data_IF_604514419061
#
_entry.id   IF_604514419061
#
_cell.length_a   1.000
_cell.length_b   1.000
_cell.length_c   1.000
_cell.angle_alpha   90.00
_cell.angle_beta   90.00
_cell.angle_gamma   90.00
#
_symmetry.space_group_name_H-M   'P 1'
#
loop_
_entity.id
_entity.type
_entity.pdbx_description
1 polymer ?
#
# COMPACT_ATOMS: atom_id res chain seq x y z
N UNK A 1 53.77 21.97 -7.49
CA UNK A 1 52.66 21.90 -7.92
C UNK A 1 52.09 21.08 -8.89
N UNK A 2 51.33 20.44 -8.91
CA UNK A 2 51.01 19.14 -8.57
C UNK A 2 49.53 18.67 -8.61
N UNK A 3 48.35 18.74 -9.49
CA UNK A 3 47.21 18.62 -9.23
C UNK A 3 46.95 17.31 -9.62
N UNK A 4 46.27 16.38 -8.66
CA UNK A 4 45.53 15.32 -9.06
C UNK A 4 43.41 15.60 -8.58
N UNK A 5 43.44 15.83 -9.42
CA UNK A 5 41.81 15.99 -9.64
C UNK A 5 41.17 14.86 -9.46
N UNK A 6 40.35 14.54 -8.35
CA UNK A 6 39.59 13.65 -8.33
C UNK A 6 38.42 13.13 -9.49
N UNK A 7 38.44 12.12 -10.49
CA UNK A 7 37.74 11.96 -11.38
C UNK A 7 36.36 10.84 -10.95
N UNK A 8 35.57 11.69 -11.09
CA UNK A 8 34.14 10.98 -10.72
C UNK A 8 33.40 10.00 -11.79
N UNK A 9 33.37 8.81 -11.85
CA UNK A 9 32.42 7.90 -12.49
C UNK A 9 31.32 9.04 -13.24
N UNK A 10 31.30 9.54 -14.54
CA UNK A 10 30.19 9.77 -15.81
C UNK A 10 29.35 9.48 -15.48
N UNK A 11 28.16 8.82 -14.99
CA UNK A 11 26.60 8.59 -15.19
C UNK A 11 26.53 9.24 -16.46
N UNK A 12 26.55 7.90 -17.86
CA UNK A 12 25.56 8.25 -18.89
C UNK A 12 24.43 8.35 -18.92
N UNK A 13 23.94 9.37 -19.19
CA UNK A 13 22.57 9.50 -19.47
C UNK A 13 22.04 8.58 -21.20
N UNK A 14 21.21 7.92 -20.68
CA UNK A 14 20.78 6.76 -21.55
C UNK A 14 19.52 7.75 -22.10
N UNK A 15 19.18 8.56 -22.85
CA UNK A 15 18.05 9.57 -23.15
C UNK A 15 17.74 8.42 -24.79
N UNK A 16 16.45 7.44 -23.93
CA UNK A 16 15.69 7.02 -25.29
C UNK A 16 14.19 7.26 -24.81
N UNK A 17 13.30 7.48 -26.01
CA UNK A 17 12.23 8.77 -26.04
C UNK A 17 10.67 8.16 -26.38
N UNK A 18 10.06 9.20 -25.20
CA UNK A 18 8.62 8.91 -25.55
C UNK A 18 7.58 8.53 -26.55
N UNK A 19 6.83 7.95 -26.75
CA UNK A 19 5.77 8.03 -27.78
C UNK A 19 4.19 8.80 -26.87
N UNK A 20 4.49 9.95 -27.10
CA UNK A 20 3.20 10.49 -27.01
C UNK A 20 2.62 10.56 -28.23
N UNK A 21 1.62 9.83 -28.53
CA UNK A 21 0.66 9.97 -29.92
C UNK A 21 0.38 11.32 -29.79
N UNK A 22 0.68 12.09 -30.28
CA UNK A 22 -0.35 12.49 -30.40
C UNK A 22 -1.70 12.58 -31.54
N UNK A 23 -3.15 12.61 -31.27
CA UNK A 23 -3.57 12.14 -32.03
C UNK A 23 -4.30 13.83 -32.59
N UNK A 24 -3.85 13.09 -33.77
CA UNK A 24 -4.07 14.27 -34.97
C UNK A 24 -6.01 14.81 -35.18
N UNK A 25 -6.14 15.75 -34.65
CA UNK A 25 -7.27 16.30 -35.13
C UNK A 25 -7.89 16.34 -36.23
N UNK A 26 -7.92 15.43 -37.27
CA UNK A 26 -8.54 15.05 -38.66
C UNK A 26 -10.44 14.85 -38.18
N UNK A 27 -10.45 16.00 -39.35
CA UNK A 27 -11.82 16.21 -39.62
C UNK A 27 -12.88 15.92 -40.21
N UNK A 28 -13.78 15.07 -40.71
CA UNK A 28 -14.69 14.66 -41.59
C UNK A 28 -16.00 15.38 -41.59
N UNK A 29 -16.30 16.11 -42.36
CA UNK A 29 -17.22 16.73 -43.16
C UNK A 29 -18.60 16.23 -43.19
N UNK A 30 -19.51 15.77 -42.94
CA UNK A 30 -20.92 15.83 -42.88
C UNK A 30 -21.46 14.29 -42.91
N UNK A 31 -23.01 14.43 -42.65
CA UNK A 31 -24.12 14.46 -42.99
C UNK A 31 -25.03 13.42 -42.13
N UNK A 32 -25.70 13.89 -41.29
CA UNK A 32 -27.48 13.82 -41.51
C UNK A 32 -27.95 13.82 -40.19
N UNK A 33 -28.66 15.03 -40.19
CA UNK A 33 -29.95 14.83 -39.51
C UNK A 33 -30.62 14.00 -38.55
N UNK A 34 -30.69 13.84 -37.06
CA UNK A 34 -31.49 13.24 -36.93
C UNK A 34 -32.59 14.00 -36.05
N UNK A 35 -33.24 13.49 -35.75
CA UNK A 35 -35.01 14.76 -35.12
C UNK A 35 -34.81 14.44 -33.80
N UNK A 36 -34.57 16.17 -33.54
CA UNK A 36 -34.80 15.92 -32.01
C UNK A 36 -36.35 15.82 -31.93
N UNK A 37 -36.40 14.81 -31.16
CA UNK A 37 -37.60 14.85 -30.36
C UNK A 37 -37.60 15.10 -28.90
N UNK A 38 -38.16 15.81 -28.59
CA UNK A 38 -38.38 17.14 -27.85
C UNK A 38 -38.52 16.14 -26.31
N UNK A 39 -37.65 15.98 -25.30
CA UNK A 39 -37.63 15.18 -24.28
C UNK A 39 -39.17 15.96 -23.39
N UNK A 40 -40.46 15.36 -23.35
CA UNK A 40 -41.02 15.42 -22.75
C UNK A 40 -41.10 15.59 -20.81
N UNK A 41 -40.68 16.39 -20.35
CA UNK A 41 -40.12 16.59 -18.95
C UNK A 41 -41.48 15.77 -18.19
N UNK A 42 -41.61 14.63 -17.17
CA UNK A 42 -42.87 13.55 -16.86
C UNK A 42 -41.88 13.58 -15.67
N UNK A 43 -42.04 14.06 -14.60
CA UNK A 43 -41.60 14.18 -12.88
C UNK A 43 -42.64 12.94 -12.63
N UNK A 44 -41.50 11.75 -12.32
CA UNK A 44 -42.63 10.70 -11.31
C UNK A 44 -41.18 10.77 -10.15
N UNK A 45 -41.76 10.94 -8.99
CA UNK A 45 -41.23 10.29 -7.75
C UNK A 45 -39.91 9.93 -7.37
N UNK A 46 -39.82 10.74 -6.48
CA UNK A 46 -38.55 10.40 -5.59
C UNK A 46 -38.87 8.73 -5.06
N UNK A 47 -38.39 7.25 -5.75
CA UNK A 47 -37.72 6.32 -5.50
C UNK A 47 -36.42 6.07 -5.13
N UNK A 48 -35.85 6.86 -4.45
CA UNK A 48 -34.71 6.34 -4.60
C UNK A 48 -33.95 6.49 -2.92
N UNK A 49 -34.53 5.99 -2.08
CA UNK A 49 -33.98 6.37 -0.45
C UNK A 49 -33.76 4.41 -0.30
N UNK A 50 -34.67 3.32 -0.49
CA UNK A 50 -34.62 2.03 -0.20
C UNK A 50 -33.17 1.64 -0.47
N UNK A 51 -32.46 1.88 -1.92
CA UNK A 51 -31.76 1.15 -2.32
C UNK A 51 -30.54 1.52 -2.05
N UNK A 52 -30.06 2.94 -1.75
CA UNK A 52 -28.90 3.70 -1.11
C UNK A 52 -28.74 3.33 0.65
N UNK A 53 -30.46 3.74 0.99
CA UNK A 53 -29.64 2.65 2.61
C UNK A 53 -29.63 1.43 3.08
N UNK A 54 -30.10 0.86 2.06
CA UNK A 54 -29.58 -0.84 1.99
C UNK A 54 -27.73 -1.21 1.50
N UNK A 55 -27.56 -0.06 0.75
CA UNK A 55 -26.14 -0.29 0.22
C UNK A 55 -25.39 0.67 1.20
N UNK A 56 -25.47 1.62 2.05
CA UNK A 56 -24.83 2.07 2.98
C UNK A 56 -25.19 1.05 4.49
N UNK A 57 -26.04 0.13 4.98
CA UNK A 57 -26.09 -0.25 5.60
C UNK A 57 -25.02 -1.48 5.57
N UNK A 58 -25.01 -2.45 4.34
CA UNK A 58 -24.62 -3.11 3.88
C UNK A 58 -22.83 -2.93 4.28
N UNK A 59 -22.30 -1.67 3.31
CA UNK A 59 -21.29 -1.10 3.30
C UNK A 59 -20.73 -0.77 5.27
N UNK A 60 -21.53 -0.20 5.93
CA UNK A 60 -21.45 -0.15 6.92
C UNK A 60 -21.02 -2.06 7.82
N UNK A 61 -21.73 -2.59 7.55
CA UNK A 61 -21.70 -4.13 8.36
C UNK A 61 -20.29 -4.82 7.75
N UNK A 62 -20.15 -4.47 6.48
CA UNK A 62 -18.90 -4.98 5.93
C UNK A 62 -17.37 -4.23 6.86
N UNK A 63 -17.50 -2.96 6.75
CA UNK A 63 -16.56 -2.01 7.49
C UNK A 63 -16.30 -2.89 9.06
N UNK A 64 -17.64 -2.94 9.47
CA UNK A 64 -17.52 -3.37 11.36
C UNK A 64 -16.47 -4.60 11.30
N UNK A 65 -17.33 -5.43 10.25
CA UNK A 65 -16.68 -6.81 9.75
C UNK A 65 -14.82 -6.64 9.93
N UNK A 66 -14.84 -5.66 8.84
CA UNK A 66 -13.38 -5.93 8.81
C UNK A 66 -12.04 -5.21 10.08
N UNK A 67 -13.23 -4.16 10.59
CA UNK A 67 -12.67 -3.69 11.95
C UNK A 67 -12.95 -4.62 12.96
N UNK A 68 -13.66 -5.51 12.95
CA UNK A 68 -13.27 -6.87 14.12
C UNK A 68 -12.42 -7.76 13.97
N UNK A 69 -12.39 -8.16 12.60
CA UNK A 69 -11.34 -8.76 12.11
C UNK A 69 -9.75 -8.31 12.26
N UNK A 70 -9.86 -6.86 11.85
CA UNK A 70 -8.55 -6.22 12.16
C UNK A 70 -8.28 -6.72 14.00
N UNK A 71 -9.04 -5.92 14.54
CA UNK A 71 -9.06 -6.20 16.26
C UNK A 71 -8.73 -7.69 16.55
N UNK A 72 -8.95 -8.75 16.03
CA UNK A 72 -8.83 -9.63 15.76
C UNK A 72 -7.25 -10.20 15.60
N UNK A 73 -6.87 -9.94 14.92
CA UNK A 73 -5.73 -10.45 14.62
C UNK A 73 -5.06 -9.60 15.23
N UNK A 74 -4.90 -8.25 16.11
CA UNK A 74 -4.13 -7.81 17.27
C UNK A 74 -3.98 -7.71 17.88
N UNK A 75 -5.38 -9.05 18.41
CA UNK A 75 -5.23 -9.04 20.27
C UNK A 75 -5.06 -10.92 19.99
N UNK A 76 -3.85 -11.01 19.02
CA UNK A 76 -2.48 -12.72 19.69
C UNK A 76 -1.99 -12.06 21.24
N UNK A 77 -2.57 -12.73 22.29
CA UNK A 77 -1.92 -12.63 23.36
C UNK A 77 -0.49 -12.94 23.63
N UNK A 78 0.29 -13.29 22.47
CA UNK A 78 1.25 -13.69 22.29
C UNK A 78 2.10 -12.49 21.03
N UNK A 79 2.91 -11.93 21.10
CA UNK A 79 3.94 -11.33 20.06
C UNK A 79 4.62 -12.84 19.05
N UNK A 80 4.92 -12.38 18.38
CA UNK A 80 5.90 -13.16 17.14
C UNK A 80 7.53 -12.96 17.85
N UNK A 81 7.68 -11.80 18.60
CA UNK A 81 8.42 -11.84 18.91
C UNK A 81 8.79 -12.68 20.54
N UNK A 82 7.99 -12.44 21.40
CA UNK A 82 7.90 -13.59 22.70
C UNK A 82 7.43 -14.75 22.12
N UNK A 83 7.22 -15.39 20.98
CA UNK A 83 7.20 -16.97 20.68
C UNK A 83 8.37 -17.05 20.11
N UNK A 84 9.50 -16.48 19.65
CA UNK A 84 10.69 -16.57 19.15
C UNK A 84 12.03 -16.81 20.40
N UNK A 85 11.53 -16.11 21.42
CA UNK A 85 12.44 -16.29 22.33
C UNK A 85 11.95 -17.32 23.36
N UNK A 86 10.70 -17.61 23.32
CA UNK A 86 10.42 -18.72 24.46
C UNK A 86 10.96 -19.83 23.85
N UNK A 87 11.55 -20.21 22.51
CA UNK A 87 12.02 -21.61 22.01
C UNK A 87 13.57 -21.32 22.57
N UNK A 88 13.84 -22.87 23.77
CA UNK A 88 15.09 -23.07 24.56
C UNK A 88 15.81 -23.49 23.48
N UNK A 89 17.24 -22.93 23.29
CA UNK A 89 18.74 -23.20 23.02
C UNK A 89 18.61 -22.64 21.79
N UNK A 90 18.11 -21.66 21.24
CA UNK A 90 18.09 -20.31 20.46
C UNK A 90 18.89 -18.67 20.82
N UNK A 91 19.75 -19.11 20.23
CA UNK A 91 21.05 -18.18 20.58
C UNK A 91 20.52 -16.61 19.99
N UNK A 92 20.90 -15.65 21.25
CA UNK A 92 20.18 -14.19 20.35
C UNK A 92 20.65 -13.60 18.85
N UNK A 93 21.27 -14.53 17.75
CA UNK A 93 21.68 -14.16 16.85
C UNK A 93 20.80 -14.94 15.68
N UNK A 94 19.85 -16.29 16.44
CA UNK A 94 19.27 -16.53 15.77
C UNK A 94 17.71 -16.39 15.82
N UNK A 95 17.14 -15.58 16.96
CA UNK A 95 16.48 -14.87 17.41
C UNK A 95 16.30 -13.93 16.35
N UNK A 96 17.21 -12.83 16.09
CA UNK A 96 17.27 -12.10 15.59
C UNK A 96 17.32 -12.62 13.94
N UNK A 97 17.83 -13.00 13.29
CA UNK A 97 17.56 -14.16 12.41
C UNK A 97 15.99 -14.50 11.95
N UNK A 98 15.47 -15.36 12.91
CA UNK A 98 14.11 -15.40 13.02
C UNK A 98 12.95 -14.38 12.63
N UNK A 99 13.00 -12.64 13.54
CA UNK A 99 12.30 -12.10 13.26
C UNK A 99 12.67 -11.17 11.79
N UNK A 100 14.27 -11.55 11.40
CA UNK A 100 14.27 -10.97 10.32
C UNK A 100 12.58 -12.17 9.15
N UNK A 101 12.73 -12.86 9.10
CA UNK A 101 11.72 -13.93 8.52
C UNK A 101 10.24 -13.69 8.89
N UNK A 102 10.21 -12.91 9.72
CA UNK A 102 8.86 -11.89 9.44
C UNK A 102 8.26 -11.21 8.59
N UNK A 103 7.05 -11.22 8.28
CA UNK A 103 6.61 -10.36 6.72
C UNK A 103 6.48 -9.00 7.62
N UNK A 104 6.12 -7.78 6.56
CA UNK A 104 6.41 -6.74 6.72
C UNK A 104 5.91 -6.14 8.03
N UNK A 105 4.75 -6.29 8.03
CA UNK A 105 3.38 -6.04 9.05
C UNK A 105 3.45 -6.43 10.22
N UNK A 106 3.71 -7.82 10.41
CA UNK A 106 4.34 -8.22 11.93
C UNK A 106 5.64 -7.85 12.11
N UNK A 107 6.57 -7.58 11.72
CA UNK A 107 7.84 -7.08 12.09
C UNK A 107 7.86 -5.07 12.54
N UNK A 108 6.94 -5.20 11.95
CA UNK A 108 6.18 -3.31 12.35
C UNK A 108 5.79 -3.13 13.73
N UNK A 109 4.88 -4.23 13.55
CA UNK A 109 4.19 -4.03 14.69
C UNK A 109 4.99 -4.52 16.42
N UNK A 110 5.67 -5.98 15.67
CA UNK A 110 6.60 -6.38 16.93
C UNK A 110 7.72 -5.71 17.22
N UNK A 111 8.17 -4.65 16.25
CA UNK A 111 9.53 -3.91 16.25
C UNK A 111 8.60 -2.33 17.27
N UNK A 112 7.46 -2.30 16.94
CA UNK A 112 6.77 -0.92 17.65
C UNK A 112 6.67 -1.54 19.14
N UNK A 113 5.91 -2.97 19.53
CA UNK A 113 5.96 -3.33 20.51
C UNK A 113 7.65 -3.93 21.41
N UNK A 114 8.56 -3.66 21.19
CA UNK A 114 9.58 -3.90 21.60
C UNK A 114 10.07 -2.96 22.46
N UNK A 115 10.96 -2.83 23.31
CA UNK A 115 11.69 -1.93 24.29
C UNK A 115 12.82 -1.14 23.87
N UNK A 116 13.31 0.22 23.71
CA UNK A 116 14.14 0.65 23.03
C UNK A 116 15.56 -0.23 23.09
N UNK A 117 16.13 -1.08 24.34
CA UNK A 117 17.29 -2.03 24.25
C UNK A 117 17.29 -3.18 23.13
N UNK A 118 16.11 -3.69 22.89
CA UNK A 118 15.78 -4.60 21.82
C UNK A 118 15.52 -4.23 20.08
N UNK A 119 15.14 -2.68 20.34
CA UNK A 119 15.54 -2.36 19.11
C UNK A 119 16.88 -1.61 18.34
N UNK A 120 17.53 -0.98 19.59
CA UNK A 120 18.99 -1.06 19.27
C UNK A 120 19.76 -2.49 18.95
N UNK A 121 19.27 -2.87 19.49
CA UNK A 121 20.29 -4.34 19.04
C UNK A 121 19.88 -5.32 17.75
N UNK A 122 18.51 -4.90 17.54
CA UNK A 122 17.91 -5.29 16.00
C UNK A 122 18.61 -4.23 15.25
N UNK A 123 18.37 -3.66 15.30
CA UNK A 123 19.09 -2.19 14.27
C UNK A 123 21.13 -2.23 14.20
N UNK A 124 21.65 -2.81 15.25
CA UNK A 124 23.26 -2.93 15.27
C UNK A 124 23.15 -4.11 13.95
N UNK A 125 22.23 -5.46 14.48
CA UNK A 125 22.10 -6.77 13.98
C UNK A 125 21.92 -6.54 12.08
N UNK A 126 21.03 -5.54 12.18
CA UNK A 126 20.69 -5.30 10.48
C UNK A 126 22.17 -4.84 9.79
N UNK A 127 22.85 -3.90 10.91
CA UNK A 127 23.77 -2.51 9.85
C UNK A 127 25.12 -3.65 9.59
N UNK A 128 25.25 -4.40 10.85
CA UNK A 128 26.27 -5.69 10.76
C UNK A 128 26.41 -6.85 9.80
N UNK A 129 25.33 -7.30 9.01
CA UNK A 129 25.21 -8.39 7.49
C UNK A 129 24.90 -7.53 6.21
#
# INVERSE_FOLDING_TARGET
>A
MQDSLYQSPSYRYSTLPLPFDIINLDVPKGRKRGNRSEFEGKTTSFESNNNQANIESKLTHFVDKLVEAIKSFDSSEHSCWDIIKEKPNLDKRACLKAFKLLNTRAKKIEFLKMTPKKRYKWITYELEQ
#
